data_IF_992400022867
#
_entry.id   IF_992400022867
#
_cell.length_a   1.000
_cell.length_b   1.000
_cell.length_c   1.000
_cell.angle_alpha   90.00
_cell.angle_beta   90.00
_cell.angle_gamma   90.00
#
_symmetry.space_group_name_H-M   'P 1'
#
loop_
_entity.id
_entity.type
_entity.pdbx_description
1 polymer ?
#
# COMPACT_ATOMS: atom_id res chain seq x y z
N UNK A 1 -6.88 -2.64 -21.28
CA UNK A 1 -6.51 -2.24 -20.82
C UNK A 1 -5.96 -2.82 -19.04
N UNK A 2 -5.04 -2.88 -19.18
CA UNK A 2 -4.61 -3.46 -17.91
C UNK A 2 -4.51 -2.49 -15.96
N UNK A 3 -4.99 -3.76 -15.30
CA UNK A 3 -4.85 -3.05 -13.99
C UNK A 3 -3.88 -2.99 -13.52
N UNK A 4 -3.28 -2.82 -12.04
CA UNK A 4 -1.93 -2.99 -11.38
C UNK A 4 -2.70 -3.24 -9.67
N UNK A 5 -2.13 -4.52 -9.63
CA UNK A 5 -2.55 -5.06 -8.13
C UNK A 5 -1.24 -4.48 -7.42
N UNK A 6 -1.11 -4.39 -5.85
CA UNK A 6 -0.25 -4.21 -5.24
C UNK A 6 -0.43 -5.17 -3.84
N UNK A 7 0.64 -5.94 -3.62
CA UNK A 7 0.61 -7.04 -2.63
C UNK A 7 1.76 -6.29 -1.85
N UNK A 8 1.61 -6.38 -0.56
CA UNK A 8 2.80 -6.36 0.40
C UNK A 8 2.90 -6.92 1.99
N UNK A 9 3.59 -6.89 3.06
CA UNK A 9 3.35 -7.57 3.65
C UNK A 9 3.86 -6.43 4.55
N UNK A 10 3.45 -6.32 5.96
CA UNK A 10 3.88 -5.29 7.08
C UNK A 10 4.05 -6.59 8.26
N UNK A 11 5.54 -5.90 8.69
CA UNK A 11 5.65 -6.96 9.83
C UNK A 11 4.83 -6.20 10.96
N UNK A 12 4.03 -6.97 11.96
CA UNK A 12 3.09 -6.07 13.06
C UNK A 12 3.89 -5.64 14.23
N UNK A 13 5.03 -6.81 14.87
CA UNK A 13 6.06 -6.44 15.53
C UNK A 13 6.84 -5.17 15.13
N UNK A 14 7.12 -4.86 14.02
CA UNK A 14 8.06 -3.26 13.96
C UNK A 14 6.79 -2.52 13.83
N UNK A 15 5.59 -2.61 12.89
CA UNK A 15 4.61 -1.32 13.17
C UNK A 15 4.31 -1.44 14.64
N UNK A 16 4.26 -1.87 15.25
CA UNK A 16 3.67 -1.76 17.10
C UNK A 16 5.15 -1.17 17.98
N UNK A 17 6.52 -1.71 17.18
CA UNK A 17 7.78 -0.36 17.85
C UNK A 17 7.46 0.73 17.35
N UNK A 18 7.69 0.79 15.94
CA UNK A 18 7.94 2.35 15.17
C UNK A 18 6.72 3.16 15.22
N UNK A 19 5.43 2.43 15.14
CA UNK A 19 3.93 3.43 15.01
C UNK A 19 4.25 4.40 16.66
N UNK A 20 4.02 5.96 16.14
CA UNK A 20 3.93 6.78 17.06
C UNK A 20 2.82 7.10 18.46
N UNK A 21 2.35 5.62 18.63
CA UNK A 21 1.33 5.67 19.47
C UNK A 21 1.32 4.10 19.72
N UNK A 22 0.18 3.90 21.12
CA UNK A 22 0.10 2.59 21.02
C UNK A 22 -1.33 2.06 20.20
N UNK A 23 -1.92 3.33 19.14
CA UNK A 23 -2.94 2.50 18.58
C UNK A 23 -2.66 2.14 17.02
N UNK A 24 -1.29 1.43 16.94
CA UNK A 24 -0.59 0.94 15.99
C UNK A 24 -1.15 0.37 14.74
N UNK A 25 -2.61 -0.11 15.49
CA UNK A 25 -3.13 -1.17 14.06
C UNK A 25 -4.14 0.34 13.12
N UNK A 26 -4.16 1.44 13.33
CA UNK A 26 -4.45 2.35 12.81
C UNK A 26 -3.80 2.80 11.96
N UNK A 27 -2.39 2.11 11.63
CA UNK A 27 -1.47 2.51 10.38
C UNK A 27 -1.87 1.60 9.41
N UNK A 28 -2.87 0.86 9.30
CA UNK A 28 -3.29 0.08 8.42
C UNK A 28 -4.27 0.62 7.68
N UNK A 29 -5.15 1.48 8.09
CA UNK A 29 -5.99 2.65 7.69
C UNK A 29 -5.33 4.17 7.33
N UNK A 30 -4.53 4.40 7.52
CA UNK A 30 -3.33 5.43 7.09
C UNK A 30 -2.61 4.86 5.62
N UNK A 31 -2.05 3.93 5.45
CA UNK A 31 -2.06 3.18 4.87
C UNK A 31 -3.38 3.73 3.76
N UNK A 32 -3.87 3.07 3.91
CA UNK A 32 -5.52 2.78 3.04
C UNK A 32 -6.18 4.22 2.46
N UNK A 33 -5.54 5.19 3.17
CA UNK A 33 -6.73 6.14 3.26
C UNK A 33 -5.07 7.36 1.85
N UNK A 34 -4.01 6.85 2.33
CA UNK A 34 -2.92 7.36 1.01
C UNK A 34 -2.97 6.54 -0.06
N UNK A 35 -3.16 5.18 0.03
CA UNK A 35 -3.46 4.48 -1.12
C UNK A 35 -4.71 5.02 -2.24
N UNK A 36 -5.48 5.12 -1.25
CA UNK A 36 -7.14 4.92 -2.21
C UNK A 36 -7.12 6.74 -2.84
N UNK A 37 -5.92 7.78 -2.50
CA UNK A 37 -5.91 8.79 -2.78
C UNK A 37 -5.01 8.59 -4.74
N UNK A 38 -4.49 7.71 -4.28
CA UNK A 38 -3.55 6.95 -5.56
C UNK A 38 -4.28 6.56 -6.19
N UNK A 39 -5.85 6.36 -6.63
CA UNK A 39 -6.72 5.72 -7.01
C UNK A 39 -6.42 3.77 -6.98
N UNK A 40 -5.85 3.67 -6.06
CA UNK A 40 -5.62 2.48 -5.08
C UNK A 40 -6.57 1.69 -4.35
N UNK A 41 -7.73 0.76 -4.57
CA UNK A 41 -8.39 0.36 -3.80
C UNK A 41 -8.29 -0.90 -3.10
N UNK A 42 -8.58 -0.27 -1.66
CA UNK A 42 -8.17 -1.87 -0.30
C UNK A 42 -9.17 -3.04 -1.16
N UNK A 43 -8.37 -4.36 -1.11
CA UNK A 43 -9.49 -5.30 -1.88
C UNK A 43 -9.55 -6.19 -0.11
N UNK A 44 -8.20 -6.60 0.16
CA UNK A 44 -8.40 -7.19 1.56
C UNK A 44 -6.66 -6.92 2.26
N UNK A 45 -6.85 -6.88 3.67
CA UNK A 45 -5.66 -6.85 3.89
C UNK A 45 -4.30 -5.53 3.51
N UNK A 46 -3.42 -6.31 2.90
CA UNK A 46 -2.58 -4.98 1.93
C UNK A 46 -2.54 -5.82 0.98
N UNK A 47 -3.69 -6.36 0.32
CA UNK A 47 -3.64 -6.08 -1.76
C UNK A 47 -4.50 -4.86 -1.44
N UNK A 48 -4.39 -4.31 -2.66
CA UNK A 48 -4.59 -3.12 -3.36
C UNK A 48 -4.91 -3.65 -4.58
N UNK A 49 -6.12 -3.01 -5.14
CA UNK A 49 -5.98 -2.84 -6.90
C UNK A 49 -6.42 -1.58 -7.30
N UNK A 50 -6.07 -1.17 -8.43
CA UNK A 50 -6.13 -0.25 -8.96
C UNK A 50 -7.72 0.01 -9.67
N UNK A 51 -8.65 0.92 -9.39
CA UNK A 51 -9.18 1.43 -9.67
C UNK A 51 -9.83 1.84 -11.19
N UNK A 52 -8.96 2.53 -11.83
CA UNK A 52 -8.80 2.89 -13.39
C UNK A 52 -8.07 1.89 -14.34
N UNK A 53 -8.42 1.48 -14.92
CA UNK A 53 -7.84 1.19 -16.02
C UNK A 53 -6.21 1.64 -16.84
N UNK A 54 -5.55 1.02 -17.23
CA UNK A 54 -4.16 1.99 -17.20
C UNK A 54 -3.04 1.79 -16.40
N UNK A 55 -3.50 1.77 -15.35
CA UNK A 55 -2.41 1.90 -13.99
C UNK A 55 -1.74 0.92 -13.84
N UNK A 56 -0.38 1.26 -14.08
CA UNK A 56 1.07 0.84 -14.08
C UNK A 56 1.54 0.78 -12.94
N UNK A 57 2.61 -0.05 -12.94
CA UNK A 57 3.90 -0.48 -11.69
C UNK A 57 4.26 0.52 -11.50
N UNK A 58 4.25 1.73 -12.36
CA UNK A 58 5.33 2.82 -12.29
C UNK A 58 4.02 3.42 -11.45
N UNK A 59 2.70 3.86 -10.84
CA UNK A 59 1.35 3.98 -10.46
C UNK A 59 1.75 3.91 -8.96
N UNK A 60 1.77 2.18 -8.74
CA UNK A 60 2.08 2.01 -7.81
C UNK A 60 3.32 2.26 -6.82
N UNK A 61 4.31 2.08 -7.79
CA UNK A 61 5.93 2.65 -6.69
C UNK A 61 5.37 4.14 -6.43
N UNK A 62 5.10 5.06 -7.46
CA UNK A 62 4.15 6.45 -6.41
C UNK A 62 3.74 6.39 -5.25
N UNK A 63 3.12 5.70 -5.91
CA UNK A 63 1.74 5.60 -4.31
C UNK A 63 2.37 5.20 -2.96
N UNK A 64 3.11 4.25 -3.17
CA UNK A 64 3.96 3.59 -2.24
C UNK A 64 4.74 4.39 -1.28
N UNK A 65 5.71 5.31 -2.36
CA UNK A 65 6.83 6.22 -2.16
C UNK A 65 5.81 7.60 -1.26
N UNK A 66 4.05 7.86 -1.49
CA UNK A 66 3.32 8.79 -0.95
C UNK A 66 3.64 8.00 0.14
N UNK A 67 2.95 7.17 0.26
CA UNK A 67 2.91 6.55 1.45
C UNK A 67 4.08 6.40 2.74
N UNK A 68 4.92 6.10 2.19
CA UNK A 68 6.37 6.42 3.04
C UNK A 68 7.06 7.54 3.33
N UNK A 69 6.97 8.71 2.40
CA UNK A 69 6.95 10.31 2.49
C UNK A 69 5.75 10.30 3.68
N UNK A 70 4.49 10.32 3.51
CA UNK A 70 3.68 10.46 4.82
C UNK A 70 3.89 10.04 6.08
N UNK A 71 4.21 8.59 6.21
CA UNK A 71 4.88 7.68 7.25
C UNK A 71 5.77 7.30 7.14
N UNK A 72 6.94 7.82 7.69
CA UNK A 72 8.03 7.55 8.02
C UNK A 72 8.33 6.06 8.57
N UNK A 73 7.37 5.53 9.31
CA UNK A 73 7.25 4.01 9.97
C UNK A 73 7.05 2.93 9.04
N UNK A 74 6.36 3.49 7.86
CA UNK A 74 6.43 2.38 6.64
C UNK A 74 7.81 1.86 6.06
N UNK A 75 8.52 2.85 5.73
CA UNK A 75 9.85 1.72 5.47
C UNK A 75 10.14 0.87 6.39
N UNK A 76 9.87 1.11 7.41
CA UNK A 76 10.66 0.34 8.92
C UNK A 76 9.67 -1.15 8.65
N UNK A 77 8.79 -1.26 8.60
CA UNK A 77 7.45 -2.10 8.80
C UNK A 77 7.11 -2.89 7.53
N UNK A 78 7.41 -2.11 5.93
CA UNK A 78 7.11 -2.87 5.15
C UNK A 78 8.40 -4.50 4.24
N UNK A 79 7.76 -5.34 4.77
CA UNK A 79 8.55 -6.43 4.72
C UNK A 79 8.90 -6.91 2.63
N UNK A 80 7.84 -7.12 2.27
CA UNK A 80 8.08 -7.30 0.95
C UNK A 80 7.26 -6.73 0.19
N UNK A 81 7.12 -6.05 -1.30
CA UNK A 81 5.99 -5.43 -2.12
C UNK A 81 6.09 -6.02 -3.47
N UNK A 82 5.19 -6.49 -3.87
CA UNK A 82 4.88 -7.18 -5.69
C UNK A 82 4.12 -6.40 -6.20
N UNK A 83 4.32 -6.24 -7.24
CA UNK A 83 2.88 -6.11 -8.44
C UNK A 83 2.56 -6.52 -9.28
N UNK A 84 1.51 -6.38 -9.76
CA UNK A 84 0.97 -7.67 -11.09
C UNK A 84 0.27 -6.78 -11.57
N UNK A 85 0.49 -6.84 -12.95
CA UNK A 85 -0.35 -6.19 -13.90
C UNK A 85 -1.38 -7.26 -14.88
N UNK A 86 -2.66 -6.70 -14.24
CA UNK A 86 -3.58 -7.76 -14.42
C UNK A 86 -4.49 -7.90 -15.93
N UNK A 87 -4.54 -8.44 -16.65
CA UNK A 87 -5.09 -8.40 -18.06
C UNK A 87 -6.34 -8.34 -17.92
N UNK A 88 -7.22 -7.04 -18.89
CA UNK A 88 -8.75 -7.27 -18.58
C UNK A 88 -9.18 -8.44 -19.85
N UNK A 89 -9.97 -9.39 -19.43
CA UNK A 89 -10.64 -10.54 -20.08
C UNK A 89 -11.69 -9.71 -21.54
#
# INVERSE_FOLDING_TARGET
MDRCLIVFDLDTKLLEQHYHNASWRNGYADIQRVLYSHKFANIQGTVYLSEERGIRQAHGTLALQAVAIRFPWFDKCVSSVQFYDLADA
#
